data_IF_645441400872
#
_entry.id   IF_645441400872
#
_cell.length_a   1.000
_cell.length_b   1.000
_cell.length_c   1.000
_cell.angle_alpha   90.00
_cell.angle_beta   90.00
_cell.angle_gamma   90.00
#
_symmetry.space_group_name_H-M   'P 1'
#
loop_
_entity.id
_entity.type
_entity.pdbx_description
1 polymer ?
#
# COMPACT_ATOMS: atom_id res chain seq x y z
N UNK A 1 20.67 -37.45 4.71
CA UNK A 1 20.13 -38.13 5.45
C UNK A 1 18.36 -37.74 6.01
N UNK A 2 17.51 -38.47 6.38
CA UNK A 2 16.23 -38.13 6.34
C UNK A 2 15.93 -37.31 7.82
N UNK A 3 15.49 -36.30 7.88
CA UNK A 3 15.34 -35.60 8.73
C UNK A 3 13.46 -35.89 8.92
N UNK A 4 13.02 -37.02 9.56
CA UNK A 4 11.33 -37.54 9.58
C UNK A 4 10.64 -36.66 11.05
N UNK A 5 10.99 -35.09 10.58
CA UNK A 5 10.04 -34.25 11.75
C UNK A 5 8.73 -34.91 11.10
N UNK A 6 7.39 -35.10 12.16
CA UNK A 6 6.20 -34.98 11.85
C UNK A 6 5.34 -33.99 11.07
N UNK A 7 5.31 -33.09 10.06
CA UNK A 7 5.15 -32.52 9.29
C UNK A 7 3.41 -32.67 9.91
N UNK A 8 2.45 -31.64 10.05
CA UNK A 8 1.21 -31.52 10.12
C UNK A 8 0.84 -31.85 9.03
N UNK A 9 -0.44 -32.64 8.92
CA UNK A 9 -1.13 -33.58 8.18
C UNK A 9 -1.91 -32.41 7.37
N UNK A 10 -2.29 -32.15 6.16
CA UNK A 10 -2.84 -31.31 5.05
C UNK A 10 -4.21 -31.18 5.83
N UNK A 11 -5.06 -32.25 6.51
CA UNK A 11 -6.16 -31.85 7.32
C UNK A 11 -5.78 -30.75 8.64
N UNK A 12 -4.97 -31.15 9.42
CA UNK A 12 -4.51 -30.04 10.20
C UNK A 12 -4.51 -29.14 10.15
N UNK A 13 -3.54 -28.65 8.84
CA UNK A 13 -3.08 -26.96 8.34
C UNK A 13 -4.83 -26.70 8.06
N UNK A 14 -5.47 -27.07 7.27
CA UNK A 14 -7.03 -26.91 7.13
C UNK A 14 -7.49 -26.50 8.60
N UNK A 15 -7.72 -27.53 9.44
CA UNK A 15 -8.09 -26.90 10.52
C UNK A 15 -7.82 -25.12 11.22
N UNK A 16 -5.95 -25.04 11.17
CA UNK A 16 -5.66 -24.19 11.19
C UNK A 16 -5.68 -23.00 10.73
N UNK A 17 -6.29 -22.96 9.39
CA UNK A 17 -6.51 -21.91 8.26
C UNK A 17 -8.26 -21.28 8.84
N UNK A 18 -8.75 -22.93 8.72
CA UNK A 18 -10.63 -22.07 9.56
C UNK A 18 -10.66 -21.89 10.88
N UNK A 19 -9.51 -22.39 12.22
CA UNK A 19 -9.14 -21.26 13.50
C UNK A 19 -8.61 -20.19 13.09
N UNK A 20 -7.73 -19.47 12.29
CA UNK A 20 -7.50 -18.23 11.90
C UNK A 20 -9.08 -17.57 11.76
N UNK A 21 -9.60 -17.74 10.50
CA UNK A 21 -10.47 -17.28 10.16
C UNK A 21 -11.65 -16.96 10.80
N UNK A 22 -11.72 -17.82 12.16
CA UNK A 22 -12.88 -17.67 12.76
C UNK A 22 -12.59 -16.60 14.17
N UNK A 23 -11.07 -16.51 14.16
CA UNK A 23 -10.72 -15.44 15.08
C UNK A 23 -10.73 -14.05 14.18
N UNK A 24 -11.83 -13.45 13.37
CA UNK A 24 -11.62 -12.55 12.55
C UNK A 24 -10.19 -12.02 11.95
N UNK A 25 -9.29 -13.01 11.62
CA UNK A 25 -8.13 -12.38 10.74
C UNK A 25 -8.64 -12.64 9.03
N UNK A 26 -9.13 -11.50 8.85
CA UNK A 26 -9.55 -11.17 7.56
C UNK A 26 -8.99 -10.86 6.20
N UNK A 27 -7.66 -10.84 6.37
CA UNK A 27 -6.07 -10.69 5.64
C UNK A 27 -5.45 -11.62 5.46
N UNK A 28 -5.37 -12.39 3.57
CA UNK A 28 -5.04 -13.64 3.38
C UNK A 28 -3.74 -13.59 3.87
N UNK A 29 -2.69 -12.56 3.55
CA UNK A 29 -1.29 -12.17 3.35
C UNK A 29 -1.26 -12.76 5.48
N UNK A 30 -2.25 -12.22 6.37
CA UNK A 30 -1.94 -12.68 7.79
C UNK A 30 -2.77 -13.93 7.92
N UNK A 31 -3.17 -14.39 7.53
CA UNK A 31 -3.97 -15.90 7.32
C UNK A 31 -3.00 -16.85 6.97
N UNK A 32 -1.96 -17.03 6.25
CA UNK A 32 -1.29 -17.69 5.89
C UNK A 32 -0.09 -17.43 6.95
N UNK A 33 0.48 -15.99 6.95
CA UNK A 33 1.44 -15.78 8.23
C UNK A 33 1.19 -16.78 9.84
N UNK A 34 -0.04 -16.72 9.98
CA UNK A 34 -0.59 -16.89 11.55
C UNK A 34 -0.66 -18.47 11.52
N UNK A 35 -1.40 -18.87 10.35
CA UNK A 35 -1.14 -20.57 10.08
C UNK A 35 0.05 -21.21 9.81
N UNK A 36 0.90 -20.20 9.08
CA UNK A 36 2.70 -21.38 9.62
C UNK A 36 3.28 -21.08 10.67
N UNK A 37 2.91 -19.98 11.36
CA UNK A 37 3.67 -19.74 13.02
C UNK A 37 3.04 -20.48 14.23
N UNK A 38 1.55 -20.92 13.69
CA UNK A 38 0.96 -22.06 14.60
C UNK A 38 1.23 -23.36 14.37
N UNK A 39 1.49 -24.12 13.13
CA UNK A 39 1.70 -25.02 12.40
C UNK A 39 3.05 -25.23 13.16
N UNK A 40 4.04 -24.54 13.07
CA UNK A 40 5.75 -24.46 13.53
C UNK A 40 5.65 -24.40 14.97
N UNK A 41 4.76 -24.02 15.76
CA UNK A 41 4.79 -24.07 16.94
C UNK A 41 4.10 -25.25 17.65
N UNK A 42 3.09 -25.64 16.82
CA UNK A 42 2.46 -27.10 17.32
C UNK A 42 3.32 -28.15 16.78
N UNK A 43 4.27 -28.34 15.89
CA UNK A 43 5.30 -29.39 15.35
C UNK A 43 6.14 -28.99 16.33
N UNK A 44 6.74 -28.26 17.14
CA UNK A 44 7.91 -28.16 17.94
C UNK A 44 7.44 -28.54 19.51
N UNK A 45 6.06 -28.86 19.55
CA UNK A 45 5.62 -29.24 20.70
C UNK A 45 4.94 -30.60 20.79
N UNK A 46 4.39 -30.87 19.58
CA UNK A 46 4.35 -32.46 19.27
C UNK A 46 6.02 -33.50 19.38
N UNK A 47 6.71 -32.60 19.26
CA UNK A 47 8.18 -32.93 19.09
C UNK A 47 8.74 -33.41 19.90
N UNK A 48 8.59 -32.41 21.32
CA UNK A 48 8.70 -32.32 22.34
C UNK A 48 7.96 -32.97 23.22
N UNK A 49 6.61 -33.20 23.09
CA UNK A 49 5.61 -34.08 23.63
C UNK A 49 4.86 -34.88 22.67
N UNK A 50 5.12 -36.48 22.62
CA UNK A 50 4.16 -37.23 21.73
C UNK A 50 3.28 -37.64 21.48
N UNK A 51 2.83 -37.56 23.35
CA UNK A 51 1.31 -37.65 24.06
C UNK A 51 0.65 -36.41 23.78
N UNK A 52 1.13 -35.52 23.35
CA UNK A 52 0.02 -34.28 23.37
C UNK A 52 -0.96 -34.32 21.88
N UNK A 53 -2.16 -34.30 22.24
CA UNK A 53 -3.23 -34.24 21.29
C UNK A 53 -3.11 -33.01 19.95
N UNK A 54 -3.29 -32.29 18.83
CA UNK A 54 -2.98 -31.28 18.05
C UNK A 54 -4.15 -30.49 18.76
N UNK A 55 -5.37 -30.46 19.28
CA UNK A 55 -6.33 -29.55 19.52
C UNK A 55 -5.78 -29.07 21.03
N UNK A 56 -5.45 -29.77 21.43
CA UNK A 56 -4.96 -29.31 23.43
C UNK A 56 -3.65 -28.29 22.76
N UNK A 57 -2.67 -29.28 21.44
CA UNK A 57 -1.58 -28.20 20.93
C UNK A 57 -1.81 -26.64 20.93
N UNK A 58 -3.03 -26.87 19.94
CA UNK A 58 -3.28 -25.40 19.46
C UNK A 58 -3.65 -24.31 20.36
N UNK A 59 -5.00 -25.15 21.56
CA UNK A 59 -5.14 -24.25 22.61
C UNK A 59 -4.45 -23.57 23.42
N UNK A 60 -3.02 -24.04 23.46
CA UNK A 60 -2.18 -23.79 24.27
C UNK A 60 -1.11 -22.98 23.89
N UNK A 61 -0.75 -23.01 22.31
CA UNK A 61 0.08 -21.77 21.33
C UNK A 61 -1.01 -20.65 21.27
N UNK A 62 -1.92 -21.10 21.18
CA UNK A 62 -2.96 -19.69 21.23
C UNK A 62 -3.55 -18.90 22.19
N UNK A 63 -3.22 -19.59 23.44
CA UNK A 63 -3.50 -19.29 25.19
C UNK A 63 -2.39 -18.01 24.99
N UNK A 64 -1.08 -18.07 24.28
CA UNK A 64 -0.09 -17.04 24.38
C UNK A 64 -0.18 -15.52 24.05
N UNK A 65 -0.96 -15.79 23.04
CA UNK A 65 -1.48 -14.26 22.06
C UNK A 65 -2.36 -13.55 23.49
N UNK A 66 -2.57 -13.98 24.33
CA UNK A 66 -3.43 -13.20 25.83
C UNK A 66 -5.04 -13.03 25.63
N UNK A 67 -5.58 -12.30 25.58
CA UNK A 67 -6.78 -11.95 26.09
C UNK A 67 -7.13 -11.21 24.66
N UNK A 68 -6.29 -10.55 23.86
CA UNK A 68 -6.80 -9.67 22.52
C UNK A 68 -6.34 -11.06 21.06
N UNK A 69 -5.98 -12.14 21.51
CA UNK A 69 -5.85 -13.15 20.62
C UNK A 69 -5.14 -12.21 19.15
N UNK A 70 -5.85 -12.74 18.23
CA UNK A 70 -4.64 -12.12 16.68
C UNK A 70 -4.65 -10.47 16.87
N UNK A 71 -5.40 -9.95 17.77
CA UNK A 71 -5.41 -8.23 17.31
C UNK A 71 -4.03 -7.76 17.63
N UNK A 72 -3.62 -8.25 18.44
CA UNK A 72 -2.22 -7.59 18.38
C UNK A 72 -0.90 -7.80 17.61
N UNK A 73 -0.81 -9.13 16.97
CA UNK A 73 -0.18 -9.50 15.39
C UNK A 73 -0.72 -8.92 14.44
N UNK A 74 -2.21 -8.66 14.67
CA UNK A 74 -2.93 -7.66 12.93
C UNK A 74 -2.29 -6.23 12.95
N UNK A 75 -2.33 -5.81 14.37
CA UNK A 75 -2.03 -4.40 14.59
C UNK A 75 -0.54 -4.46 13.88
N UNK A 76 0.37 -5.27 14.62
CA UNK A 76 2.04 -5.02 14.48
C UNK A 76 2.46 -5.15 12.93
N UNK A 77 1.47 -5.89 12.21
CA UNK A 77 2.09 -5.92 11.27
C UNK A 77 1.22 -4.88 9.91
N UNK A 78 0.15 -4.60 10.57
CA UNK A 78 -0.39 -2.90 10.07
C UNK A 78 0.30 -1.84 10.21
N UNK A 79 0.82 -1.81 10.96
CA UNK A 79 2.22 -1.04 11.47
C UNK A 79 3.33 -1.04 10.30
N UNK A 80 3.93 -2.42 10.26
CA UNK A 80 5.06 -2.75 9.98
C UNK A 80 4.98 -2.28 8.44
N UNK A 81 3.98 -3.18 7.55
CA UNK A 81 3.35 -2.53 6.16
C UNK A 81 3.09 -1.19 6.14
N UNK A 82 2.66 -0.50 6.76
CA UNK A 82 2.39 1.01 6.81
C UNK A 82 4.14 1.98 6.67
N UNK A 83 4.62 1.42 7.51
CA UNK A 83 6.36 2.01 7.50
C UNK A 83 6.67 1.67 6.22
N UNK A 84 6.41 0.37 5.94
CA UNK A 84 7.06 -0.11 4.29
C UNK A 84 6.49 0.41 3.21
N UNK A 85 4.95 0.67 2.82
CA UNK A 85 4.32 1.54 1.83
C UNK A 85 5.06 2.77 2.41
N UNK A 86 5.02 3.35 3.07
CA UNK A 86 5.68 4.70 3.41
C UNK A 86 7.32 5.08 2.73
N UNK A 87 7.83 4.07 3.30
CA UNK A 87 9.27 3.98 2.47
C UNK A 87 9.28 3.89 1.06
N UNK A 88 8.73 3.04 0.80
CA UNK A 88 8.13 2.63 -0.96
C UNK A 88 8.19 3.91 -1.81
N UNK A 89 6.90 4.94 -0.80
CA UNK A 89 6.63 5.80 -1.76
C UNK A 89 7.49 7.17 -1.69
N UNK A 90 8.54 7.08 -0.79
CA UNK A 90 9.75 7.65 -1.01
C UNK A 90 10.99 7.51 -1.80
N UNK A 91 11.17 5.99 -1.89
CA UNK A 91 12.20 5.83 -2.38
C UNK A 91 11.42 5.47 -3.90
N UNK A 92 9.86 5.56 -4.24
CA UNK A 92 9.50 5.98 -5.97
C UNK A 92 9.73 7.14 -5.94
N UNK A 93 9.14 8.53 -5.18
CA UNK A 93 9.64 9.64 -5.20
C UNK A 93 10.86 10.21 -5.58
N UNK A 94 12.09 9.92 -5.04
CA UNK A 94 13.51 10.13 -5.52
C UNK A 94 13.58 9.28 -6.30
N UNK A 95 13.30 8.16 -6.48
CA UNK A 95 13.30 7.62 -7.98
C UNK A 95 13.03 8.21 -9.31
N UNK A 96 12.28 9.53 -9.54
CA UNK A 96 12.20 10.47 -10.37
C UNK A 96 13.00 11.40 -10.62
N UNK A 97 13.84 11.49 -9.73
CA UNK A 97 15.46 12.62 -10.21
C UNK A 97 16.32 11.86 -10.65
N UNK A 98 16.39 10.80 -10.94
CA UNK A 98 17.42 9.45 -11.70
C UNK A 98 17.39 9.45 -13.12
N UNK A 99 18.14 9.27 -13.58
CA UNK A 99 18.04 9.03 -14.74
C UNK A 99 17.98 8.07 -15.02
N UNK A 100 17.02 7.81 -16.25
CA UNK A 100 16.37 8.50 -17.28
C UNK A 100 15.47 9.58 -16.70
N UNK A 101 14.57 9.58 -15.77
CA UNK A 101 13.17 9.77 -15.14
C UNK A 101 13.26 11.28 -14.84
N UNK A 102 14.22 11.69 -14.79
CA UNK A 102 14.72 12.76 -14.12
C UNK A 102 14.63 13.82 -15.26
N UNK A 103 14.63 13.35 -16.48
CA UNK A 103 14.32 13.87 -18.08
C UNK A 103 12.64 14.56 -17.92
N UNK A 104 11.95 13.81 -17.85
CA UNK A 104 10.57 13.84 -17.90
C UNK A 104 10.18 14.39 -16.58
N UNK A 105 10.76 14.21 -15.07
CA UNK A 105 10.55 15.71 -14.67
C UNK A 105 10.34 17.05 -14.41
N UNK A 106 12.15 17.42 -15.42
CA UNK A 106 12.15 18.83 -15.65
C UNK A 106 11.33 19.25 -16.98
N UNK A 107 10.90 18.30 -18.17
CA UNK A 107 10.25 18.59 -18.69
C UNK A 107 8.69 18.74 -18.55
N UNK A 108 7.88 18.02 -17.15
CA UNK A 108 7.15 18.37 -16.80
C UNK A 108 7.26 19.49 -16.18
N UNK A 109 8.04 20.29 -15.33
CA UNK A 109 8.09 21.31 -14.88
C UNK A 109 8.22 22.34 -15.64
N UNK A 110 8.63 22.44 -16.61
CA UNK A 110 8.97 23.52 -18.01
C UNK A 110 7.80 23.45 -18.72
N UNK A 111 7.09 22.53 -19.23
CA UNK A 111 5.35 22.66 -19.38
C UNK A 111 4.24 23.39 -18.35
N UNK A 112 4.55 22.94 -16.88
CA UNK A 112 3.93 23.75 -16.26
C UNK A 112 4.17 24.91 -16.12
N UNK A 113 5.40 25.71 -16.14
CA UNK A 113 5.57 27.04 -15.94
C UNK A 113 5.70 27.65 -17.38
N UNK A 114 5.48 27.13 -18.34
CA UNK A 114 5.51 27.38 -19.98
C UNK A 114 3.69 27.78 -19.80
N UNK A 115 2.39 26.38 -19.47
CA UNK A 115 1.66 27.02 -19.42
C UNK A 115 0.94 28.09 -18.42
N UNK A 116 1.40 28.43 -17.56
CA UNK A 116 1.78 29.48 -16.53
C UNK A 116 1.57 30.55 -16.93
N UNK A 117 2.49 31.27 -17.90
CA UNK A 117 3.43 32.17 -18.35
C UNK A 117 2.29 32.80 -19.52
N UNK A 118 1.69 31.47 -20.32
CA UNK A 118 0.66 31.93 -21.24
C UNK A 118 -0.65 31.96 -21.36
N UNK A 119 -0.84 31.01 -20.07
CA UNK A 119 -2.78 31.12 -19.55
C UNK A 119 -2.66 32.08 -18.25
N UNK A 120 -4.37 32.78 -18.41
CA UNK A 120 -4.24 33.37 -16.81
C UNK A 120 -4.35 32.59 -15.77
N UNK A 121 -4.34 32.79 -14.69
CA UNK A 121 -3.85 31.88 -13.51
C UNK A 121 -5.27 30.84 -12.89
N UNK A 122 -6.51 31.71 -13.25
CA UNK A 122 -7.56 31.06 -13.29
C UNK A 122 -7.59 29.86 -14.25
N UNK A 123 -7.49 30.18 -15.59
CA UNK A 123 -7.56 29.42 -16.45
C UNK A 123 -6.47 27.89 -16.74
N UNK A 124 -5.63 28.37 -16.13
CA UNK A 124 -4.39 27.88 -15.50
C UNK A 124 -4.80 26.99 -15.05
N UNK A 125 -5.09 26.52 -13.55
CA UNK A 125 -5.74 26.29 -12.49
C UNK A 125 -6.62 25.03 -12.91
N UNK A 126 -7.64 25.72 -13.30
CA UNK A 126 -8.69 25.05 -14.25
C UNK A 126 -8.11 24.22 -15.00
N UNK A 127 -7.62 24.36 -15.87
CA UNK A 127 -6.57 23.39 -16.63
C UNK A 127 -5.89 22.07 -16.17
N UNK A 128 -5.10 22.85 -15.33
CA UNK A 128 -4.48 21.58 -14.45
C UNK A 128 -5.13 21.22 -13.52
N UNK A 129 -6.14 21.44 -12.78
CA UNK A 129 -7.57 20.59 -11.99
C UNK A 129 -8.45 19.41 -12.94
N UNK A 130 -8.17 19.95 -14.06
CA UNK A 130 -9.24 19.02 -14.99
C UNK A 130 -8.68 18.11 -15.53
N UNK A 131 -6.93 18.23 -15.51
CA UNK A 131 -5.99 17.28 -15.97
C UNK A 131 -5.43 16.28 -14.78
N UNK A 132 -5.75 16.81 -13.77
CA UNK A 132 -5.56 15.92 -12.63
C UNK A 132 -6.56 14.94 -12.22
N UNK A 133 -7.67 15.34 -12.52
CA UNK A 133 -9.08 14.89 -12.08
C UNK A 133 -9.49 13.61 -12.97
N UNK A 134 -8.91 13.74 -14.19
CA UNK A 134 -8.90 13.18 -15.40
C UNK A 134 -7.25 11.73 -15.12
N UNK A 135 -6.15 12.54 -14.64
CA UNK A 135 -5.33 11.43 -14.59
C UNK A 135 -5.29 10.39 -13.00
N UNK A 136 -6.54 10.93 -12.16
CA UNK A 136 -6.53 10.52 -11.08
C UNK A 136 -7.70 9.33 -11.10
N UNK A 137 -8.96 9.73 -12.18
CA UNK A 137 -9.73 8.80 -12.85
C UNK A 137 -9.17 7.64 -13.52
N UNK A 138 -8.39 7.79 -14.73
CA UNK A 138 -7.72 6.48 -14.97
C UNK A 138 -6.56 5.69 -14.30
N UNK A 139 -6.12 6.55 -13.34
CA UNK A 139 -5.21 5.48 -12.09
C UNK A 139 -6.16 4.82 -11.44
N UNK A 140 -6.58 5.54 -10.76
CA UNK A 140 -8.86 4.81 -10.36
C UNK A 140 -8.72 3.54 -11.12
N UNK A 141 -9.01 3.56 -12.01
CA UNK A 141 -9.49 2.49 -12.77
C UNK A 141 -8.70 1.66 -12.88
N UNK A 142 -6.70 1.72 -13.57
CA UNK A 142 -5.75 1.29 -13.33
C UNK A 142 -6.10 0.21 -12.36
N UNK A 143 -5.90 1.03 -11.07
CA UNK A 143 -5.73 -0.07 -9.67
C UNK A 143 -6.86 -0.75 -9.35
N UNK A 144 -8.01 -0.50 -9.92
CA UNK A 144 -9.51 -1.23 -9.21
C UNK A 144 -9.24 -2.63 -10.24
N UNK A 145 -8.16 -2.24 -11.17
CA UNK A 145 -8.72 -3.47 -12.29
C UNK A 145 -7.06 -4.35 -11.75
N UNK A 146 -6.27 -3.94 -11.01
CA UNK A 146 -5.31 -4.64 -10.41
C UNK A 146 -5.53 -5.27 -8.87
N UNK A 147 -6.60 -5.08 -8.59
CA UNK A 147 -6.60 -5.60 -7.16
C UNK A 147 -6.73 -6.70 -7.13
N UNK A 148 -6.27 -7.43 -5.81
CA UNK A 148 -6.20 -8.69 -5.38
C UNK A 148 -7.56 -9.34 -5.34
N UNK A 149 -8.20 -10.47 -5.69
CA UNK A 149 -9.63 -11.33 -5.53
C UNK A 149 -9.99 -10.60 -4.22
N UNK A 150 -11.14 -10.13 -3.92
CA UNK A 150 -12.54 -10.23 -2.80
C UNK A 150 -12.03 -11.19 -1.70
N UNK A 151 -11.94 -12.55 -1.82
CA UNK A 151 -12.05 -13.32 -1.07
C UNK A 151 -10.06 -13.92 -0.62
N UNK A 152 -9.57 -12.58 -1.02
CA UNK A 152 -8.02 -12.88 -0.88
C UNK A 152 -7.74 -11.66 -0.81
N UNK A 153 -8.26 -10.80 -0.10
CA UNK A 153 -7.95 -9.21 0.38
C UNK A 153 -6.34 -9.55 1.35
N UNK A 154 -5.50 -8.40 0.89
CA UNK A 154 -4.15 -8.46 1.44
C UNK A 154 -3.80 -6.57 2.28
N UNK A 155 -3.42 -7.47 3.35
CA UNK A 155 -2.97 -6.17 4.65
C UNK A 155 -2.18 -5.29 3.91
N UNK A 156 -1.36 -5.48 3.07
CA UNK A 156 -0.25 -4.92 2.41
C UNK A 156 -0.85 -3.76 1.00
N UNK A 157 -1.93 -4.53 0.39
CA UNK A 157 -2.77 -3.22 -0.13
C UNK A 157 -3.74 -2.63 0.14
N UNK A 158 -4.19 -3.20 1.38
CA UNK A 158 -5.18 -2.38 2.21
C UNK A 158 -4.90 -0.72 2.34
N UNK A 159 -3.71 -1.14 3.27
CA UNK A 159 -3.10 0.11 3.77
C UNK A 159 -1.98 0.73 2.42
N UNK A 160 -2.55 0.86 1.54
CA UNK A 160 -1.80 1.04 0.25
C UNK A 160 -2.93 3.17 0.23
N UNK A 161 -2.40 3.28 1.68
CA UNK A 161 -2.46 5.22 1.90
C UNK A 161 -1.92 5.93 0.97
N UNK A 162 -0.69 5.28 0.49
CA UNK A 162 0.51 6.23 -0.61
C UNK A 162 -0.19 6.38 -1.81
N UNK A 163 -1.22 5.69 -2.60
CA UNK A 163 -1.69 5.66 -3.48
C UNK A 163 -3.02 7.23 -3.39
N UNK A 164 -3.70 7.28 -2.37
CA UNK A 164 -4.68 8.10 -1.77
C UNK A 164 -3.92 9.53 -1.29
N UNK A 165 -2.49 9.10 -1.50
CA UNK A 165 -2.04 10.26 -0.71
C UNK A 165 -1.51 10.97 -2.07
N UNK A 166 -0.98 10.90 -2.86
CA UNK A 166 -0.58 11.31 -4.13
C UNK A 166 -2.04 11.55 -4.75
N UNK A 167 -2.84 11.08 -5.19
CA UNK A 167 -3.92 11.44 -5.82
C UNK A 167 -5.08 12.64 -5.02
N UNK A 168 -4.91 12.22 -3.94
CA UNK A 168 -6.01 12.97 -2.71
C UNK A 168 -4.92 14.75 -2.56
N UNK A 169 -3.88 14.07 -2.41
CA UNK A 169 -2.88 15.70 -2.17
C UNK A 169 -2.69 16.45 -3.50
N UNK A 170 -2.47 15.95 -4.95
CA UNK A 170 -2.42 16.82 -6.05
C UNK A 170 -3.67 17.36 -6.20
N UNK A 171 -4.79 16.54 -6.07
CA UNK A 171 -6.20 17.48 -6.33
C UNK A 171 -6.42 18.80 -5.20
N UNK A 172 -6.26 18.21 -4.07
CA UNK A 172 -5.75 19.36 -2.77
C UNK A 172 -4.87 20.30 -3.06
N UNK A 173 -4.27 19.87 -3.40
CA UNK A 173 -2.92 20.79 -3.92
C UNK A 173 -3.42 22.29 -4.94
N UNK A 174 -4.24 21.14 -5.60
CA UNK A 174 -4.16 21.96 -7.29
C UNK A 174 -5.56 23.39 -6.65
N UNK A 175 -6.59 22.69 -5.74
CA UNK A 175 -7.78 22.95 -5.95
C UNK A 175 -8.17 23.98 -4.38
N UNK A 176 -7.46 23.40 -3.46
CA UNK A 176 -7.88 23.68 -2.05
C UNK A 176 -6.40 25.26 -1.97
N UNK A 177 -5.33 24.68 -2.14
CA UNK A 177 -3.93 25.53 -1.54
C UNK A 177 -3.97 26.88 -2.78
N UNK A 178 -4.03 26.30 -4.19
CA UNK A 178 -3.88 27.35 -5.38
C UNK A 178 -4.83 28.12 -5.79
N UNK A 179 -6.49 27.97 -5.51
CA UNK A 179 -7.26 28.75 -5.90
C UNK A 179 -8.01 29.19 -4.98
N UNK A 180 -8.44 28.51 -4.02
CA UNK A 180 -9.23 29.47 -2.40
C UNK A 180 -7.87 30.16 -1.74
N UNK A 181 -6.70 29.27 -1.28
CA UNK A 181 -5.69 30.19 -0.50
C UNK A 181 -5.21 31.45 -1.02
N UNK A 182 -4.15 30.74 -1.83
CA UNK A 182 -3.65 31.75 -3.06
C UNK A 182 -3.52 32.72 -3.89
N UNK A 183 -4.49 31.95 -4.69
CA UNK A 183 -4.76 33.22 -5.88
C UNK A 183 -5.48 34.53 -5.49
N UNK A 184 -6.64 34.68 -4.05
CA UNK A 184 -6.67 35.93 -3.59
C UNK A 184 -5.79 36.59 -3.39
N UNK A 185 -4.88 36.01 -2.55
CA UNK A 185 -3.65 36.85 -1.62
C UNK A 185 -2.71 37.24 -2.06
N UNK A 186 -2.32 36.53 -3.26
CA UNK A 186 -0.62 36.56 -4.59
C UNK A 186 -1.03 37.55 -4.90
N UNK A 187 0.20 38.31 -5.49
CA UNK A 187 0.68 39.39 -6.82
C UNK A 187 1.79 38.99 -7.30
N UNK A 188 2.05 40.07 -8.20
CA UNK A 188 3.53 40.15 -8.90
C UNK A 188 4.40 38.51 -9.21
N UNK A 189 5.22 38.60 -8.83
CA UNK A 189 6.16 37.35 -8.81
C UNK A 189 5.82 36.36 -7.46
N UNK A 190 5.22 36.17 -6.63
CA UNK A 190 4.21 35.38 -5.64
C UNK A 190 3.39 34.76 -6.73
N UNK A 191 2.94 34.87 -7.65
CA UNK A 191 1.93 33.82 -8.38
C UNK A 191 3.04 32.58 -9.25
N UNK A 192 4.35 32.88 -9.40
CA UNK A 192 5.16 31.66 -9.52
C UNK A 192 4.99 30.37 -8.40
N UNK A 193 4.98 30.69 -7.55
CA UNK A 193 4.52 29.94 -6.66
C UNK A 193 3.44 29.05 -7.16
N UNK A 194 2.13 29.43 -8.31
CA UNK A 194 0.87 28.30 -8.50
C UNK A 194 1.82 27.25 -8.82
N UNK A 195 2.39 27.21 -10.19
CA UNK A 195 2.99 26.28 -10.85
C UNK A 195 3.90 25.27 -10.37
N UNK A 196 4.85 26.21 -8.97
CA UNK A 196 5.44 25.10 -8.33
C UNK A 196 5.01 23.95 -7.74
N UNK A 197 3.89 24.47 -7.05
CA UNK A 197 3.25 23.81 -6.00
C UNK A 197 2.20 22.70 -6.97
N UNK A 198 1.69 23.34 -7.99
CA UNK A 198 1.31 21.92 -8.88
C UNK A 198 2.38 21.07 -9.53
N UNK A 199 3.78 21.02 -9.60
CA UNK A 199 5.00 20.57 -9.76
C UNK A 199 4.86 19.52 -8.54
N UNK A 200 4.76 19.96 -7.38
CA UNK A 200 4.51 19.08 -6.30
C UNK A 200 3.36 18.03 -6.27
N UNK A 201 2.51 18.58 -6.41
CA UNK A 201 1.30 17.64 -6.59
C UNK A 201 1.58 16.70 -7.62
N UNK A 202 2.09 16.97 -9.07
CA UNK A 202 2.27 15.84 -10.00
C UNK A 202 3.70 14.88 -9.85
N UNK A 203 4.78 15.60 -8.79
CA UNK A 203 5.76 14.45 -8.07
C UNK A 203 5.21 13.24 -6.97
N UNK A 204 4.47 14.05 -6.51
CA UNK A 204 3.43 13.21 -5.57
C UNK A 204 2.72 12.39 -6.16
N UNK A 205 1.99 12.80 -7.30
CA UNK A 205 1.12 11.41 -8.21
C UNK A 205 2.16 10.58 -8.91
N UNK A 206 3.41 10.67 -9.84
CA UNK A 206 4.03 9.91 -10.29
C UNK A 206 4.36 9.00 -9.13
N UNK A 207 4.78 9.41 -7.95
CA UNK A 207 5.02 8.66 -7.17
C UNK A 207 4.79 8.34 -6.23
N UNK A 208 3.46 8.27 -6.43
CA UNK A 208 2.47 7.25 -5.81
C UNK A 208 1.99 6.14 -6.43
N UNK A 209 1.89 6.61 -8.12
CA UNK A 209 1.48 5.57 -8.92
C UNK A 209 2.59 4.49 -9.44
N UNK A 210 4.20 4.54 -8.86
CA UNK A 210 5.39 4.22 -8.88
C UNK A 210 5.10 3.18 -7.91
N UNK A 211 5.07 3.69 -7.32
CA UNK A 211 4.78 3.16 -5.23
C UNK A 211 4.12 1.72 -5.31
N UNK A 212 2.63 2.32 -6.43
CA UNK A 212 1.84 0.98 -6.51
C UNK A 212 2.17 -0.18 -7.15
N UNK A 213 2.92 0.35 -8.29
CA UNK A 213 3.33 -0.63 -9.00
C UNK A 213 4.33 -1.04 -8.75
N UNK A 214 5.44 -0.93 -7.84
CA UNK A 214 6.09 -1.66 -6.92
C UNK A 214 5.41 -2.42 -6.00
N UNK A 215 4.93 -2.24 -5.22
CA UNK A 215 4.27 -3.03 -4.15
C UNK A 215 3.36 -4.22 -5.00
N UNK A 216 2.48 -3.99 -6.04
CA UNK A 216 1.56 -5.18 -6.99
C UNK A 216 2.72 -5.89 -7.40
N UNK A 217 4.00 -5.63 -7.94
CA UNK A 217 4.73 -6.49 -8.28
C UNK A 217 5.24 -7.39 -6.86
N UNK A 218 5.76 -6.68 -6.09
CA UNK A 218 6.33 -7.61 -5.02
C UNK A 218 4.85 -8.60 -4.57
N UNK A 219 3.79 -8.04 -4.02
CA UNK A 219 3.31 -8.80 -3.70
C UNK A 219 1.98 -9.88 -4.42
N UNK A 220 1.82 -9.68 -6.06
CA UNK A 220 2.14 -10.70 -6.99
C UNK A 220 3.41 -11.75 -6.67
N UNK A 221 4.09 -11.73 -6.38
CA UNK A 221 5.06 -12.16 -6.22
C UNK A 221 5.19 -13.69 -5.24
N UNK A 222 4.92 -12.97 -4.37
CA UNK A 222 4.10 -13.18 -2.57
C UNK A 222 3.13 -14.00 -2.65
N UNK A 223 2.19 -13.42 -3.47
CA UNK A 223 1.19 -14.11 -3.14
C UNK A 223 0.05 -13.77 -4.20
N UNK A 224 0.70 -14.97 -5.02
CA UNK A 224 0.45 -15.02 -6.78
C UNK A 224 -1.24 -15.36 -6.68
N UNK A 225 -1.97 -16.58 -5.81
CA UNK A 225 -2.80 -16.62 -6.03
C UNK A 225 -3.68 -15.76 -5.64
N UNK A 226 -3.73 -14.96 -4.93
CA UNK A 226 -4.80 -13.53 -4.04
C UNK A 226 -4.91 -12.65 -6.13
N UNK A 227 -4.19 -12.99 -6.64
CA UNK A 227 -4.08 -12.35 -8.55
C UNK A 227 -4.77 -13.37 -9.61
N UNK A 228 -4.68 -14.33 -9.22
CA UNK A 228 -5.08 -15.00 -10.49
C UNK A 228 -6.47 -15.58 -10.26
#
# INVERSE_FOLDING_TARGET
>A
MKHSDPALTDAQIDALTEFVKRKYVDYYDVQLELVDHLASEIEQRLAATPALSFDTALQQVYARFGIFGFTEVIEEKAKAVNRKNRHLFWKSVKSLFVLPKIIGTLILTLILFIAFDVLDPKTFLLANGLFALLADGIAIYYFFRKRPRKDRQLLAMQYHNTLHFGLTFNLYLNYYICYILFLPSLSGSGLLLIPAICVVGWISFFGGALAFDALHQEQQKLYPMAFA
#
